data_IF_961060332234
#
_entry.id   IF_961060332234
#
_cell.length_a   1.000
_cell.length_b   1.000
_cell.length_c   1.000
_cell.angle_alpha   90.00
_cell.angle_beta   90.00
_cell.angle_gamma   90.00
#
_symmetry.space_group_name_H-M   'P 1'
#
loop_
_entity.id
_entity.type
_entity.pdbx_description
1 polymer ?
#
# COMPACT_ATOMS: atom_id res chain seq x y z
N UNK A 1 -10.88 11.24 -3.09
CA UNK A 1 -11.82 10.11 -3.74
C UNK A 1 -11.12 8.76 -3.80
N UNK A 2 -11.78 7.82 -3.42
CA UNK A 2 -11.45 6.41 -3.04
C UNK A 2 -11.76 5.36 -4.36
N UNK A 3 -10.82 4.79 -4.90
CA UNK A 3 -10.87 4.16 -5.64
C UNK A 3 -10.43 2.39 -5.76
N UNK A 4 -11.03 1.20 -6.26
CA UNK A 4 -11.01 -0.20 -5.76
C UNK A 4 -10.60 -0.27 -7.15
N UNK A 5 -9.65 -1.36 -7.02
CA UNK A 5 -9.60 -2.12 -8.01
C UNK A 5 -8.91 -3.50 -7.43
N UNK A 6 -9.69 -4.51 -8.10
CA UNK A 6 -9.88 -5.89 -8.01
C UNK A 6 -8.84 -6.62 -8.80
N UNK A 7 -8.04 -7.84 -8.27
CA UNK A 7 -7.34 -8.94 -9.15
C UNK A 7 -5.44 -7.66 -9.92
N UNK A 8 -5.51 -6.99 -8.73
CA UNK A 8 -4.26 -6.45 -8.94
C UNK A 8 -2.90 -7.07 -9.09
N UNK A 9 -1.97 -6.87 -10.00
CA UNK A 9 -0.94 -7.17 -9.87
C UNK A 9 -0.07 -6.96 -8.89
N UNK A 10 0.41 -7.44 -7.73
CA UNK A 10 1.62 -7.11 -7.10
C UNK A 10 2.54 -7.51 -6.75
N UNK A 11 3.94 -6.36 -6.85
CA UNK A 11 5.10 -6.88 -7.36
C UNK A 11 5.52 -7.36 -5.35
N UNK A 12 6.30 -8.42 -4.92
CA UNK A 12 6.71 -8.98 -3.85
C UNK A 12 8.21 -9.09 -3.82
N UNK A 13 9.44 -8.61 -2.80
CA UNK A 13 10.60 -8.67 -2.57
C UNK A 13 10.24 -9.88 -1.44
N UNK A 14 11.21 -10.80 -1.79
CA UNK A 14 11.42 -11.74 -0.90
C UNK A 14 12.35 -11.20 0.19
N UNK A 15 12.40 -11.17 1.47
CA UNK A 15 13.12 -10.98 2.53
C UNK A 15 12.81 -11.86 3.54
N UNK A 16 14.18 -12.72 3.40
CA UNK A 16 14.36 -14.03 4.35
C UNK A 16 13.30 -14.76 4.04
N UNK A 17 12.25 -15.73 4.59
CA UNK A 17 11.34 -16.64 4.76
C UNK A 17 10.40 -15.68 4.54
N UNK A 18 10.27 -14.29 4.16
CA UNK A 18 8.77 -13.82 3.91
C UNK A 18 8.81 -13.10 2.58
N UNK A 19 7.61 -12.78 2.22
CA UNK A 19 7.19 -11.91 0.96
C UNK A 19 6.43 -10.27 1.37
N UNK A 20 6.96 -9.66 0.93
CA UNK A 20 6.39 -8.39 1.35
C UNK A 20 6.22 -7.74 0.31
N UNK A 21 5.09 -6.53 -0.12
CA UNK A 21 4.99 -5.90 -1.03
C UNK A 21 5.58 -4.73 -1.21
N UNK A 22 6.27 -4.60 -2.48
CA UNK A 22 7.30 -3.66 -2.86
C UNK A 22 6.29 -2.44 -4.20
N UNK A 23 5.42 -2.99 -4.64
CA UNK A 23 4.97 -1.94 -5.70
C UNK A 23 3.98 -3.01 -6.19
N UNK A 24 2.45 -2.03 -6.94
CA UNK A 24 1.64 -2.74 -7.33
C UNK A 24 1.31 -1.92 -8.54
N UNK A 25 0.51 -2.72 -9.46
CA UNK A 25 -0.21 -2.40 -10.71
C UNK A 25 -1.76 -2.43 -10.55
N UNK A 26 -2.25 -0.70 -10.81
CA UNK A 26 -3.66 -1.06 -10.72
C UNK A 26 -3.58 0.37 -12.23
N UNK A 27 -4.80 -0.35 -13.02
CA UNK A 27 -5.39 0.58 -14.16
C UNK A 27 -4.51 1.37 -15.12
N UNK A 28 -3.67 -0.10 -15.83
CA UNK A 28 -2.16 0.83 -16.02
C UNK A 28 -1.36 1.00 -15.39
N UNK A 29 -1.30 1.37 -14.50
CA UNK A 29 -0.32 2.78 -13.46
C UNK A 29 0.48 1.85 -12.31
N UNK A 30 1.38 2.59 -12.31
CA UNK A 30 2.51 1.46 -11.80
C UNK A 30 2.52 2.81 -10.22
N UNK A 31 2.56 1.92 -9.06
CA UNK A 31 2.45 2.60 -8.16
C UNK A 31 3.61 1.81 -6.85
N UNK A 32 4.86 2.43 -6.30
CA UNK A 32 5.72 1.95 -5.87
C UNK A 32 5.61 2.46 -4.03
N UNK A 33 5.73 1.50 -3.44
CA UNK A 33 5.57 1.41 -1.89
C UNK A 33 6.72 2.31 -1.40
N UNK A 34 6.58 3.08 -0.79
CA UNK A 34 7.47 3.68 0.09
C UNK A 34 7.56 3.62 1.34
N UNK A 35 6.10 3.77 1.86
CA UNK A 35 6.35 2.70 3.28
C UNK A 35 5.16 2.00 3.27
N UNK A 36 5.44 0.77 4.58
CA UNK A 36 4.24 0.27 4.94
C UNK A 36 3.71 0.16 6.42
N UNK A 37 2.92 1.55 6.19
CA UNK A 37 2.37 1.70 7.74
C UNK A 37 1.82 0.32 8.25
N UNK A 38 0.84 -0.21 8.05
CA UNK A 38 0.55 -0.98 8.83
C UNK A 38 0.37 -2.31 8.01
N UNK A 39 0.23 -3.59 8.92
CA UNK A 39 0.04 -5.13 8.22
C UNK A 39 -1.14 -6.18 9.24
N UNK A 40 -2.19 -6.31 8.77
CA UNK A 40 -3.10 -7.14 9.80
C UNK A 40 -3.26 -8.17 9.38
N UNK A 41 -3.34 -9.17 9.76
CA UNK A 41 -3.41 -10.61 8.88
C UNK A 41 -5.26 -10.71 9.78
N UNK A 42 -6.22 -11.48 9.46
CA UNK A 42 -7.23 -11.58 9.57
C UNK A 42 -8.45 -11.70 8.54
N UNK A 43 -9.63 -11.55 8.78
CA UNK A 43 -10.63 -11.30 7.39
C UNK A 43 -10.35 -10.07 6.98
N UNK A 44 -10.64 -10.10 5.79
CA UNK A 44 -10.33 -8.76 5.00
C UNK A 44 -11.19 -8.46 4.04
N UNK A 45 -12.32 -9.59 3.50
CA UNK A 45 -13.45 -9.04 3.16
C UNK A 45 -14.24 -9.99 3.27
N UNK A 46 -15.76 -10.21 3.36
CA UNK A 46 -17.22 -11.05 3.28
C UNK A 46 -16.72 -12.75 3.94
N UNK A 47 -15.89 -12.14 4.83
CA UNK A 47 -15.05 -13.07 5.68
C UNK A 47 -14.36 -14.31 5.43
N UNK A 48 -13.61 -13.74 4.18
CA UNK A 48 -12.24 -14.53 3.36
C UNK A 48 -10.63 -13.89 4.63
N UNK A 49 -10.54 -14.97 5.24
CA UNK A 49 -8.79 -14.99 5.51
C UNK A 49 -7.77 -14.13 5.11
N UNK A 50 -7.02 -13.71 5.21
CA UNK A 50 -6.51 -12.78 4.41
C UNK A 50 -5.40 -11.71 5.20
N UNK A 51 -4.56 -10.98 4.25
CA UNK A 51 -3.50 -9.60 5.13
C UNK A 51 -3.67 -8.39 4.14
N UNK A 52 -4.33 -7.61 5.12
CA UNK A 52 -4.43 -6.10 4.50
C UNK A 52 -3.04 -5.20 5.12
N UNK A 53 -2.44 -4.71 4.31
CA UNK A 53 -1.30 -3.89 4.15
C UNK A 53 -1.58 -2.43 4.01
N UNK A 54 -1.43 -1.32 4.73
CA UNK A 54 -1.89 0.28 4.55
C UNK A 54 0.00 0.59 4.55
N UNK A 55 -0.52 1.32 3.10
CA UNK A 55 0.60 1.42 2.02
C UNK A 55 0.66 2.70 1.43
N UNK A 56 1.89 3.64 1.92
CA UNK A 56 2.05 4.90 1.45
C UNK A 56 2.81 4.69 0.21
N UNK A 57 2.47 5.46 -1.13
CA UNK A 57 3.53 4.94 -2.63
C UNK A 57 3.80 6.68 -3.19
N UNK A 58 4.68 6.43 -3.87
CA UNK A 58 5.19 7.80 -4.01
C UNK A 58 3.69 8.68 -4.56
N UNK A 59 2.60 8.40 -5.04
CA UNK A 59 1.56 9.20 -5.97
C UNK A 59 0.49 9.55 -4.69
N UNK A 60 -0.23 8.49 -4.15
CA UNK A 60 -1.02 7.83 -3.54
C UNK A 60 -0.94 7.28 -1.64
N UNK A 61 -2.12 6.89 -0.67
CA UNK A 61 -2.29 6.10 0.00
C UNK A 61 -2.85 5.32 -0.44
N UNK A 62 -2.71 3.99 -0.25
CA UNK A 62 -3.18 2.44 -0.78
C UNK A 62 -3.76 1.54 0.75
N UNK A 63 -4.40 0.84 0.58
CA UNK A 63 -4.79 -0.48 1.35
C UNK A 63 -4.64 -1.85 -0.06
N UNK A 64 -3.80 -2.59 0.31
CA UNK A 64 -3.67 -3.64 -0.48
C UNK A 64 -4.53 -4.70 0.54
N UNK A 65 -4.97 -5.71 -0.08
CA UNK A 65 -5.70 -7.00 0.48
C UNK A 65 -5.26 -7.93 0.11
N UNK A 66 -4.63 -9.07 0.75
CA UNK A 66 -4.50 -10.21 0.11
C UNK A 66 -5.38 -11.27 0.65
N UNK A 67 -6.19 -12.10 -0.78
CA UNK A 67 -7.39 -13.19 -0.38
C UNK A 67 -6.00 -14.12 0.53
N UNK A 68 -6.38 -15.37 1.40
CA UNK A 68 -5.34 -16.48 1.31
C UNK A 68 -6.64 -17.45 0.15
N UNK A 69 -7.73 -17.46 0.41
CA UNK A 69 -8.40 -18.84 -0.40
C UNK A 69 -8.34 -18.21 -1.67
N UNK A 70 -8.49 -17.11 -2.62
CA UNK A 70 -8.72 -16.88 -4.19
C UNK A 70 -6.95 -16.98 -4.63
N UNK A 71 -6.19 -16.60 -3.27
CA UNK A 71 -4.87 -16.19 -3.79
C UNK A 71 -4.79 -14.83 -4.77
N UNK A 72 -5.97 -13.52 -4.56
CA UNK A 72 -5.90 -12.63 -5.39
C UNK A 72 -5.99 -11.69 -4.46
N UNK A 73 -4.79 -9.99 -5.15
CA UNK A 73 -4.92 -8.94 -4.47
C UNK A 73 -5.91 -8.11 -5.12
N UNK A 74 -6.33 -7.09 -3.87
CA UNK A 74 -6.96 -5.91 -4.62
C UNK A 74 -6.45 -4.46 -3.51
N UNK A 75 -6.27 -3.53 -4.88
CA UNK A 75 -5.74 -2.44 -3.99
C UNK A 75 -7.09 -1.33 -3.81
N UNK A 76 -7.10 -0.49 -2.74
CA UNK A 76 -7.81 0.74 -2.73
C UNK A 76 -7.58 1.62 -2.39
N UNK A 77 -7.16 2.58 -3.61
CA UNK A 77 -6.57 3.53 -3.58
C UNK A 77 -6.92 4.89 -3.32
N UNK A 78 -6.32 5.66 -2.60
CA UNK A 78 -7.66 6.71 -2.21
C UNK A 78 -5.94 8.39 -1.67
N UNK A 79 -6.64 9.64 -1.81
CA UNK A 79 -5.83 10.50 -2.06
C UNK A 79 -5.81 10.68 -0.48
N UNK A 80 -3.86 10.75 -0.02
CA UNK A 80 -3.63 11.39 0.95
C UNK A 80 -4.26 12.18 2.42
N UNK A 81 -4.31 11.71 3.46
CA UNK A 81 -4.81 12.98 4.31
C UNK A 81 -4.03 14.06 4.28
N UNK A 82 -4.45 15.20 4.16
CA UNK A 82 -4.09 16.63 4.17
C UNK A 82 -3.15 16.76 5.54
N UNK A 83 -3.09 16.22 6.57
CA UNK A 83 -2.20 16.86 7.62
C UNK A 83 -1.35 15.35 7.19
N UNK A 84 -1.06 14.10 6.79
CA UNK A 84 -0.11 13.33 6.50
C UNK A 84 0.76 14.10 5.25
N UNK A 85 0.27 14.98 4.70
CA UNK A 85 0.76 15.48 3.12
C UNK A 85 1.19 17.10 3.80
N UNK A 86 1.21 17.98 4.91
CA UNK A 86 1.91 18.71 5.45
C UNK A 86 2.96 18.09 6.27
N UNK A 87 2.53 17.51 7.34
CA UNK A 87 3.81 16.57 7.86
C UNK A 87 4.82 16.03 7.46
N UNK A 88 4.50 15.41 5.95
CA UNK A 88 5.63 14.89 4.98
C UNK A 88 6.62 15.92 4.08
N UNK A 89 5.53 17.06 3.99
CA UNK A 89 6.42 18.18 3.40
C UNK A 89 7.30 18.85 4.22
N UNK A 90 6.82 19.14 5.82
CA UNK A 90 7.72 19.17 6.43
C UNK A 90 8.79 18.75 6.78
N UNK A 91 8.58 16.97 7.28
CA UNK A 91 9.84 16.45 7.48
C UNK A 91 11.22 16.59 6.26
N UNK A 92 10.48 16.86 4.69
CA UNK A 92 11.49 16.21 3.63
C UNK A 92 11.91 18.07 3.50
N UNK A 93 11.55 19.01 4.22
CA UNK A 93 12.28 20.06 4.18
C UNK A 93 13.17 20.32 5.26
N UNK A 94 12.67 19.76 6.58
CA UNK A 94 14.05 19.69 7.55
C UNK A 94 14.81 18.50 7.24
N UNK A 95 15.16 17.64 6.25
CA UNK A 95 15.93 16.96 5.74
C UNK A 95 16.64 17.55 4.70
N UNK A 96 16.47 18.41 4.14
CA UNK A 96 17.01 19.30 3.48
C UNK A 96 18.01 20.12 4.05
N UNK A 97 18.00 20.73 5.42
CA UNK A 97 18.69 21.64 6.07
C UNK A 97 19.60 20.49 6.46
N UNK A 98 19.75 19.33 6.95
CA UNK A 98 20.81 18.71 7.60
C UNK A 98 21.92 18.04 6.50
N UNK A 99 22.10 18.63 5.18
CA UNK A 99 22.99 18.24 4.84
C UNK A 99 23.91 19.87 3.79
#
# INVERSE_FOLDING_TARGET
MRRKYSNVRVDLLKMCTKYIPKGFYADGKQYEIKEIVEVKKGFIRCGSPGLRYLVITDKKNAELLFDNRTKQWTAIIFDPLKEEKKAREEILEDLKYLN
#
